data_IF_671261042031
#
_entry.id   IF_671261042031
#
_cell.length_a   1.000
_cell.length_b   1.000
_cell.length_c   1.000
_cell.angle_alpha   90.00
_cell.angle_beta   90.00
_cell.angle_gamma   90.00
#
_symmetry.space_group_name_H-M   'P 1'
#
loop_
_entity.id
_entity.type
_entity.pdbx_description
1 polymer ?
#
# COMPACT_ATOMS: atom_id res chain seq x y z
N UNK A 1 -21.94 61.15 -26.43
CA UNK A 1 -20.77 60.55 -26.47
C UNK A 1 -20.99 59.18 -25.33
N UNK A 2 -21.29 58.19 -25.95
CA UNK A 2 -21.51 56.41 -24.79
C UNK A 2 -20.15 56.49 -23.83
N UNK A 3 -20.47 56.41 -22.80
CA UNK A 3 -20.17 55.27 -21.60
C UNK A 3 -20.45 53.82 -22.20
N UNK A 4 -19.27 53.12 -22.60
CA UNK A 4 -19.66 51.80 -22.00
C UNK A 4 -18.36 51.55 -21.13
N UNK A 5 -18.96 51.26 -19.87
CA UNK A 5 -18.89 50.53 -18.94
C UNK A 5 -18.59 49.01 -19.64
N UNK A 6 -17.31 48.46 -18.93
CA UNK A 6 -16.79 47.01 -19.36
C UNK A 6 -17.32 46.46 -18.46
N UNK A 7 -18.75 45.54 -17.97
CA UNK A 7 -18.76 45.35 -17.30
C UNK A 7 -18.20 43.38 -17.31
N UNK A 8 -16.89 43.11 -16.28
CA UNK A 8 -15.88 42.35 -16.05
C UNK A 8 -17.21 41.28 -15.99
N UNK A 9 -16.99 40.01 -16.65
CA UNK A 9 -17.54 39.11 -16.14
C UNK A 9 -17.27 38.25 -15.22
N UNK A 10 -17.87 37.84 -13.87
CA UNK A 10 -17.69 36.92 -13.54
C UNK A 10 -17.19 35.86 -13.54
N UNK A 11 -16.13 35.17 -13.55
CA UNK A 11 -16.34 33.92 -14.00
C UNK A 11 -16.64 33.08 -12.92
N UNK A 12 -17.77 32.74 -13.30
CA UNK A 12 -18.18 31.45 -12.17
C UNK A 12 -17.13 30.25 -12.35
N UNK A 13 -17.04 30.06 -10.93
CA UNK A 13 -15.84 29.18 -10.65
C UNK A 13 -15.96 27.76 -11.54
N UNK A 14 -14.96 26.96 -12.29
CA UNK A 14 -15.29 26.12 -12.67
C UNK A 14 -15.75 24.81 -11.89
N UNK A 15 -16.63 23.89 -12.06
CA UNK A 15 -16.93 22.48 -11.51
C UNK A 15 -16.07 21.19 -11.26
N UNK A 16 -14.80 21.72 -11.32
CA UNK A 16 -14.01 20.33 -11.38
C UNK A 16 -11.93 20.67 -10.78
N UNK A 17 -12.19 20.82 -9.91
CA UNK A 17 -11.09 21.03 -8.97
C UNK A 17 -10.50 20.38 -7.87
N UNK A 18 -11.00 19.27 -7.66
CA UNK A 18 -11.14 17.98 -7.24
C UNK A 18 -10.13 16.76 -7.96
N UNK A 19 -8.93 16.44 -7.51
CA UNK A 19 -7.92 15.76 -7.67
C UNK A 19 -8.91 14.09 -8.35
N UNK A 20 -8.38 13.60 -9.39
CA UNK A 20 -9.21 12.07 -9.62
C UNK A 20 -8.28 10.83 -9.61
N UNK A 21 -7.78 11.20 -8.25
CA UNK A 21 -6.59 9.87 -8.36
C UNK A 21 -6.44 9.81 -6.55
N UNK A 22 -6.25 8.64 -5.82
CA UNK A 22 -5.50 8.31 -4.87
C UNK A 22 -4.74 7.24 -5.11
N UNK A 23 -3.44 7.49 -3.72
CA UNK A 23 -2.63 6.62 -4.16
C UNK A 23 -2.58 6.32 -2.37
N UNK A 24 -2.28 5.00 -1.70
CA UNK A 24 -2.53 4.49 -0.45
C UNK A 24 -0.88 4.24 -0.34
N UNK A 25 -0.06 5.15 0.20
CA UNK A 25 1.06 4.57 0.50
C UNK A 25 1.68 3.64 2.34
N UNK A 26 2.21 2.77 1.99
CA UNK A 26 2.19 1.96 2.77
C UNK A 26 3.36 0.87 3.42
N UNK A 27 3.18 0.20 4.32
CA UNK A 27 4.05 -1.24 4.05
C UNK A 27 2.85 -2.48 4.27
N UNK A 28 4.02 -3.47 3.78
CA UNK A 28 2.80 -4.45 4.15
C UNK A 28 2.13 -4.88 5.27
N UNK A 29 0.79 -5.38 5.35
CA UNK A 29 0.05 -5.59 6.96
C UNK A 29 0.15 -4.47 7.72
N UNK A 30 0.26 -3.56 7.59
CA UNK A 30 -0.02 -1.84 7.85
C UNK A 30 -1.69 -1.94 8.55
N UNK A 31 -2.72 -2.34 7.80
CA UNK A 31 -3.82 -2.12 7.31
C UNK A 31 -4.27 -1.46 6.40
N UNK A 32 -2.79 -0.57 5.57
CA UNK A 32 -3.59 -0.09 3.78
C UNK A 32 -4.86 -1.24 3.35
N UNK A 33 -4.54 -2.60 3.53
CA UNK A 33 -6.19 -3.05 3.00
C UNK A 33 -7.28 -2.88 3.05
N UNK A 34 -7.27 -2.84 4.20
CA UNK A 34 -8.43 -2.32 5.12
C UNK A 34 -9.36 -1.15 4.57
N UNK A 35 -8.52 -0.30 4.49
CA UNK A 35 -8.72 1.03 4.09
C UNK A 35 -9.33 1.03 2.71
N UNK A 36 -8.46 0.43 1.69
CA UNK A 36 -8.60 0.13 -0.08
C UNK A 36 -9.57 -0.69 -0.32
N UNK A 37 -10.19 -1.78 0.67
CA UNK A 37 -11.71 -2.43 0.30
C UNK A 37 -12.42 -1.90 0.92
N UNK A 38 -12.55 -0.85 1.59
CA UNK A 38 -13.63 -0.30 2.73
C UNK A 38 -14.00 0.98 1.17
N UNK A 39 -12.92 2.01 0.24
CA UNK A 39 -12.95 2.58 -0.67
C UNK A 39 -13.76 1.86 -1.82
N UNK A 40 -12.92 0.79 -2.16
CA UNK A 40 -13.39 0.15 -3.21
C UNK A 40 -14.80 -0.19 -2.88
N UNK A 41 -15.58 -0.38 -1.69
CA UNK A 41 -17.19 -1.20 -1.55
C UNK A 41 -17.58 0.39 -2.01
N UNK A 42 -17.33 1.41 -1.95
CA UNK A 42 -18.07 2.51 -1.92
C UNK A 42 -18.59 2.76 -3.61
N UNK A 43 -17.85 2.14 -4.78
CA UNK A 43 -18.25 2.08 -6.52
C UNK A 43 -17.86 3.48 -6.87
N UNK A 44 -17.18 4.07 -6.05
CA UNK A 44 -16.72 5.82 -6.33
C UNK A 44 -15.76 6.03 -6.43
N UNK A 45 -14.55 5.30 -5.41
CA UNK A 45 -13.08 5.37 -5.30
C UNK A 45 -12.25 4.30 -6.12
N UNK A 46 -12.36 4.10 -7.23
CA UNK A 46 -11.40 3.28 -8.40
C UNK A 46 -11.74 1.67 -7.93
N UNK A 47 -10.72 0.69 -8.47
CA UNK A 47 -10.57 -0.38 -8.17
C UNK A 47 -8.90 -0.46 -7.68
N UNK A 48 -8.75 -0.27 -6.68
CA UNK A 48 -7.59 0.02 -5.81
C UNK A 48 -6.67 -1.35 -6.00
N UNK A 49 -5.76 -1.60 -6.49
CA UNK A 49 -5.08 -2.85 -6.46
C UNK A 49 -3.41 -2.42 -6.00
N UNK A 50 -2.36 -3.43 -5.57
CA UNK A 50 -1.39 -2.96 -5.74
C UNK A 50 -0.49 -3.39 -6.85
N UNK A 51 -0.43 -2.44 -7.94
CA UNK A 51 -0.53 -2.42 -9.42
C UNK A 51 1.35 -2.87 -9.45
N UNK A 52 2.00 -2.20 -8.59
CA UNK A 52 3.71 -2.10 -8.83
C UNK A 52 4.46 -3.28 -7.61
N UNK A 53 3.79 -3.93 -7.71
CA UNK A 53 3.98 -5.41 -7.22
C UNK A 53 5.33 -6.32 -7.50
N UNK A 54 4.38 -6.22 -8.65
CA UNK A 54 5.35 -7.46 -9.78
C UNK A 54 6.77 -7.10 -9.76
N UNK A 55 7.62 -8.14 -10.12
CA UNK A 55 8.88 -8.27 -10.15
C UNK A 55 9.15 -8.68 -11.62
N UNK A 56 10.19 -7.14 -12.57
CA UNK A 56 9.89 -7.73 -13.60
C UNK A 56 10.74 -8.84 -14.42
N UNK A 57 11.53 -9.57 -13.79
CA UNK A 57 12.02 -10.65 -13.91
C UNK A 57 11.30 -12.05 -13.60
N UNK A 58 9.98 -11.78 -12.84
CA UNK A 58 9.17 -13.22 -12.58
C UNK A 58 8.08 -12.85 -13.05
N UNK A 59 7.45 -11.75 -13.42
CA UNK A 59 5.93 -11.33 -13.53
C UNK A 59 5.04 -11.81 -12.29
N UNK A 60 5.95 -12.29 -11.52
CA UNK A 60 5.33 -12.47 -9.73
C UNK A 60 5.05 -10.99 -8.57
N UNK A 61 4.22 -11.01 -7.66
CA UNK A 61 4.71 -10.94 -6.45
C UNK A 61 5.79 -11.84 -5.80
N UNK A 62 6.62 -10.46 -4.77
CA UNK A 62 7.73 -11.27 -3.92
C UNK A 62 7.12 -12.43 -3.55
N UNK A 63 7.91 -13.51 -3.65
CA UNK A 63 7.73 -14.83 -3.19
C UNK A 63 8.56 -15.12 -1.40
N UNK A 64 8.22 -15.73 -0.46
CA UNK A 64 8.48 -16.49 0.29
C UNK A 64 10.45 -16.29 0.44
N UNK A 65 11.01 -16.89 -0.40
CA UNK A 65 12.30 -16.69 -0.13
C UNK A 65 13.05 -15.86 -1.01
N UNK A 66 12.42 -14.40 -1.76
CA UNK A 66 12.80 -13.18 -2.06
C UNK A 66 13.00 -12.61 -0.78
N UNK A 67 11.90 -12.42 -0.12
CA UNK A 67 11.59 -11.74 1.20
C UNK A 67 13.06 -12.07 2.49
N UNK A 68 13.63 -13.66 2.27
CA UNK A 68 14.50 -13.66 3.21
C UNK A 68 15.91 -13.84 2.31
N UNK A 69 16.08 -13.35 1.10
CA UNK A 69 17.59 -14.15 0.39
C UNK A 69 18.47 -13.26 0.64
N UNK A 70 18.58 -12.43 1.90
CA UNK A 70 19.56 -12.27 2.16
C UNK A 70 20.09 -12.66 3.64
N UNK A 71 18.96 -13.96 3.91
CA UNK A 71 18.91 -14.72 5.35
C UNK A 71 19.73 -15.96 4.98
N UNK A 72 20.72 -15.92 5.72
CA UNK A 72 21.65 -17.36 5.97
C UNK A 72 21.26 -18.35 6.37
N UNK A 73 20.22 -18.44 7.17
CA UNK A 73 19.36 -19.48 8.76
C UNK A 73 18.86 -20.13 8.15
N UNK A 74 19.42 -21.28 7.98
CA UNK A 74 18.61 -22.88 6.93
C UNK A 74 17.40 -23.06 7.87
N UNK A 75 17.08 -22.86 9.18
CA UNK A 75 15.94 -22.95 9.99
C UNK A 75 14.79 -22.00 9.84
N UNK A 76 15.22 -20.95 9.09
CA UNK A 76 13.77 -19.61 8.27
C UNK A 76 13.86 -20.24 7.08
N UNK A 77 14.28 -20.64 6.25
CA UNK A 77 14.67 -21.27 4.87
C UNK A 77 13.56 -22.35 4.64
N UNK A 78 13.82 -23.20 5.80
CA UNK A 78 12.93 -23.91 5.81
C UNK A 78 11.45 -24.42 5.60
N UNK A 79 11.01 -23.19 6.11
CA UNK A 79 9.63 -22.68 6.84
C UNK A 79 9.04 -21.99 5.67
N UNK A 80 9.65 -21.72 4.44
CA UNK A 80 9.23 -21.42 3.30
C UNK A 80 8.95 -22.26 2.18
N UNK A 81 8.15 -21.55 1.22
CA UNK A 81 8.02 -22.57 0.05
C UNK A 81 9.11 -22.64 -0.92
N UNK A 82 9.52 -23.07 -2.05
CA UNK A 82 10.47 -23.26 -3.10
C UNK A 82 9.98 -22.18 -3.92
N UNK A 83 11.19 -21.45 -4.52
CA UNK A 83 10.84 -20.38 -5.48
C UNK A 83 10.45 -20.81 -6.54
N UNK A 84 9.11 -20.64 -7.46
CA UNK A 84 8.64 -21.25 -8.47
C UNK A 84 9.30 -19.80 -9.21
N UNK A 85 9.95 -20.51 -10.30
CA UNK A 85 10.06 -19.57 -11.80
C UNK A 85 9.12 -18.88 -12.39
N UNK A 86 9.07 -17.46 -12.56
CA UNK A 86 8.93 -16.81 -13.00
C UNK A 86 8.78 -16.16 -14.58
N UNK A 87 8.37 -15.42 -15.31
CA UNK A 87 8.44 -15.14 -16.75
C UNK A 87 9.14 -13.54 -16.54
N UNK A 88 9.88 -13.11 -17.15
CA UNK A 88 10.14 -11.55 -17.51
C UNK A 88 9.07 -11.23 -18.13
N UNK A 89 8.40 -9.97 -17.29
CA UNK A 89 7.69 -9.05 -18.22
C UNK A 89 7.85 -8.18 -19.51
N UNK A 90 7.51 -8.50 -20.42
CA UNK A 90 7.91 -7.81 -21.46
C UNK A 90 7.01 -6.52 -22.18
N UNK A 91 6.00 -6.45 -21.31
CA UNK A 91 5.00 -5.37 -21.75
C UNK A 91 6.06 -3.77 -21.67
N UNK A 92 5.90 -3.17 -22.77
CA UNK A 92 6.37 -2.00 -22.87
C UNK A 92 5.69 -0.75 -21.54
N UNK A 93 6.30 0.29 -21.18
CA UNK A 93 6.19 0.70 -20.26
C UNK A 93 4.59 1.39 -20.64
N UNK A 94 4.32 2.07 -21.98
CA UNK A 94 3.31 2.61 -22.22
C UNK A 94 2.21 1.75 -21.91
N UNK A 95 1.94 0.58 -22.53
CA UNK A 95 0.91 -0.58 -21.96
C UNK A 95 0.99 -1.23 -20.80
N UNK A 96 2.11 -0.82 -20.10
CA UNK A 96 1.97 -1.29 -18.63
C UNK A 96 1.05 -0.45 -18.22
N UNK A 97 1.39 0.77 -18.42
CA UNK A 97 1.09 2.36 -17.72
C UNK A 97 -0.50 2.36 -18.22
N UNK A 98 -1.23 2.25 -19.08
CA UNK A 98 -2.25 2.18 -19.97
C UNK A 98 -3.47 0.70 -19.35
N UNK A 99 -2.49 -0.03 -18.91
CA UNK A 99 -3.54 -1.60 -18.43
C UNK A 99 -3.37 -1.11 -17.06
N UNK A 100 -3.04 0.09 -15.98
CA UNK A 100 -2.77 0.43 -14.89
C UNK A 100 -4.05 1.99 -14.55
N UNK A 101 -3.72 2.67 -15.78
CA UNK A 101 -4.91 3.86 -15.65
C UNK A 101 -6.01 3.51 -15.44
N UNK A 102 -6.35 2.02 -16.92
CA UNK A 102 -7.89 1.69 -16.88
C UNK A 102 -8.56 1.12 -16.06
N UNK A 103 -7.92 -0.24 -15.39
CA UNK A 103 -8.07 -1.25 -14.27
C UNK A 103 -8.18 -0.51 -12.88
N UNK A 104 -7.47 0.92 -13.09
CA UNK A 104 -7.67 1.55 -11.09
C UNK A 104 -8.82 2.23 -11.61
N UNK A 105 -9.59 2.76 -12.86
CA UNK A 105 -11.01 3.57 -12.65
C UNK A 105 -12.09 2.75 -12.31
N UNK A 106 -12.95 3.48 -11.40
CA UNK A 106 -14.37 3.51 -11.86
C UNK A 106 -15.04 4.40 -12.65
N UNK A 107 -16.10 4.01 -13.42
CA UNK A 107 -17.08 4.77 -14.00
C UNK A 107 -17.07 6.57 -14.16
N UNK A 108 -17.02 6.65 -12.95
CA UNK A 108 -16.80 8.20 -12.54
C UNK A 108 -15.69 8.80 -12.79
N UNK A 109 -14.30 7.90 -13.10
CA UNK A 109 -13.49 8.31 -13.93
C UNK A 109 -11.99 8.43 -12.64
N UNK A 110 -12.52 8.21 -11.31
CA UNK A 110 -11.77 8.27 -9.97
C UNK A 110 -10.76 7.03 -10.29
N UNK A 111 -9.33 7.01 -10.05
CA UNK A 111 -8.87 6.16 -10.04
C UNK A 111 -8.08 5.91 -8.63
N UNK A 112 -7.87 4.75 -8.36
CA UNK A 112 -7.19 4.46 -6.79
C UNK A 112 -6.47 2.95 -7.11
N UNK A 113 -5.21 2.67 -5.82
CA UNK A 113 -3.87 2.40 -5.93
C UNK A 113 -3.32 2.42 -4.96
N UNK A 114 -2.33 1.58 -4.54
CA UNK A 114 -1.43 1.00 -3.31
C UNK A 114 0.06 1.16 -3.77
N UNK A 115 0.74 1.91 -3.11
CA UNK A 115 2.43 1.48 -3.24
C UNK A 115 3.08 1.38 -1.96
N UNK A 116 3.83 0.03 -2.14
CA UNK A 116 4.53 -0.03 -0.71
C UNK A 116 5.89 0.21 -0.67
N UNK A 117 6.88 1.00 0.68
CA UNK A 117 8.23 2.00 -0.02
C UNK A 117 9.07 0.80 -1.02
N UNK A 118 8.66 -0.82 -0.18
CA UNK A 118 9.82 -1.95 -1.43
C UNK A 118 9.70 -1.87 -2.59
N UNK A 119 8.29 -1.16 -3.19
CA UNK A 119 7.89 -1.32 -4.61
C UNK A 119 8.46 -0.33 -5.37
N UNK A 120 9.06 0.83 -4.81
CA UNK A 120 8.74 2.56 -5.20
C UNK A 120 10.15 2.50 -6.52
N UNK A 121 11.35 1.87 -6.20
CA UNK A 121 12.35 1.11 -7.31
C UNK A 121 11.56 0.79 -8.54
N UNK A 122 10.62 -0.46 -8.35
CA UNK A 122 9.89 -1.07 -9.41
C UNK A 122 8.95 -0.03 -10.26
N UNK A 123 8.16 0.52 -9.41
CA UNK A 123 7.84 1.99 -10.27
C UNK A 123 8.78 2.68 -11.36
N UNK A 124 9.64 3.52 -10.61
CA UNK A 124 10.74 4.52 -10.55
C UNK A 124 11.69 3.78 -12.08
N UNK A 125 12.04 1.94 -12.02
CA UNK A 125 12.63 1.52 -12.84
C UNK A 125 11.65 1.47 -14.11
N UNK A 126 10.53 0.97 -14.26
CA UNK A 126 9.19 0.82 -15.05
C UNK A 126 8.67 2.33 -15.91
N UNK A 127 8.82 3.21 -14.84
CA UNK A 127 8.38 4.78 -15.40
C UNK A 127 9.28 5.38 -16.49
N UNK A 128 10.61 4.97 -16.30
CA UNK A 128 11.83 5.65 -16.86
C UNK A 128 11.60 5.77 -18.38
N UNK A 129 10.77 4.47 -18.55
CA UNK A 129 10.82 3.94 -20.64
C UNK A 129 9.35 5.15 -20.80
N UNK A 130 8.80 5.65 -20.33
CA UNK A 130 7.37 6.36 -20.80
C UNK A 130 8.08 7.45 -21.21
N UNK A 131 7.72 8.20 -22.66
CA UNK A 131 7.64 8.88 -23.59
C UNK A 131 7.85 10.45 -23.23
N UNK A 132 6.66 10.22 -21.79
CA UNK A 132 6.38 11.71 -21.37
C UNK A 132 7.45 11.67 -19.96
N UNK A 133 7.59 10.92 -19.74
CA UNK A 133 8.67 11.03 -18.25
C UNK A 133 8.63 12.91 -17.93
N UNK A 134 8.03 13.16 -17.04
CA UNK A 134 8.32 14.58 -16.25
C UNK A 134 9.60 14.78 -15.11
N UNK A 135 10.54 13.90 -14.92
CA UNK A 135 11.30 13.84 -13.86
C UNK A 135 11.76 12.71 -13.62
N UNK A 136 13.04 13.17 -12.44
CA UNK A 136 13.40 11.36 -12.15
C UNK A 136 13.21 11.29 -10.97
N UNK A 137 12.98 11.66 -9.95
CA UNK A 137 12.18 11.21 -8.83
C UNK A 137 11.17 10.65 -8.71
N UNK A 138 10.71 10.10 -7.19
CA UNK A 138 9.31 9.14 -6.91
C UNK A 138 8.32 9.42 -7.26
N UNK A 139 8.03 11.04 -7.17
CA UNK A 139 6.77 11.60 -6.85
C UNK A 139 6.51 12.50 -8.62
N UNK A 140 7.18 12.54 -9.50
CA UNK A 140 7.06 12.80 -10.88
C UNK A 140 6.74 11.17 -11.49
N UNK A 141 7.38 10.25 -10.83
CA UNK A 141 7.07 8.96 -11.94
C UNK A 141 5.91 8.28 -11.14
N UNK A 142 5.08 8.74 -10.05
CA UNK A 142 3.60 8.84 -9.55
C UNK A 142 2.64 9.39 -10.63
N UNK A 143 3.18 10.74 -10.33
CA UNK A 143 2.41 11.61 -11.83
C UNK A 143 2.07 10.97 -12.89
N UNK A 144 3.34 10.28 -13.57
CA UNK A 144 3.33 10.10 -14.97
C UNK A 144 2.46 8.93 -15.61
N UNK A 145 2.84 7.57 -14.10
CA UNK A 145 1.65 6.64 -14.07
C UNK A 145 0.37 6.84 -14.17
N UNK A 146 -0.21 7.49 -13.06
CA UNK A 146 -1.46 7.81 -12.73
C UNK A 146 -2.00 8.28 -13.98
N UNK A 147 -1.52 9.19 -14.43
CA UNK A 147 -1.94 10.52 -15.01
C UNK A 147 -2.37 12.05 -14.83
N UNK A 148 -2.01 12.03 -13.66
CA UNK A 148 -2.82 13.10 -12.46
C UNK A 148 -1.97 13.36 -11.32
N UNK A 149 -1.74 13.97 -10.34
CA UNK A 149 -1.58 14.21 -8.89
C UNK A 149 -2.61 13.67 -8.19
N UNK A 150 -2.16 12.44 -7.70
CA UNK A 150 -3.19 11.51 -6.76
C UNK A 150 -3.12 12.24 -5.10
N UNK A 151 -4.31 12.14 -4.69
CA UNK A 151 -4.68 12.66 -2.99
C UNK A 151 -3.55 11.08 -2.42
N UNK A 152 -2.43 11.73 -1.51
CA UNK A 152 -1.54 10.47 -0.76
C UNK A 152 -2.07 10.53 0.12
N UNK A 153 -2.09 9.05 0.76
CA UNK A 153 -2.79 8.68 2.37
C UNK A 153 -1.57 7.76 2.85
N UNK A 154 -0.78 8.18 3.73
CA UNK A 154 -0.26 6.89 4.23
C UNK A 154 -0.65 6.54 5.78
N UNK A 155 -0.83 4.93 5.64
CA UNK A 155 -1.20 4.27 6.66
C UNK A 155 -0.33 3.70 7.56
N UNK A 156 0.38 3.77 8.33
CA UNK A 156 1.54 2.64 9.06
C UNK A 156 0.74 2.48 10.63
N UNK A 157 1.53 1.35 10.43
CA UNK A 157 1.52 0.89 11.99
C UNK A 157 1.98 0.54 13.03
N UNK A 158 2.40 1.74 13.96
CA UNK A 158 2.98 1.71 15.23
C UNK A 158 3.32 0.20 15.83
N UNK A 159 2.83 -0.19 15.92
CA UNK A 159 3.00 -1.96 16.90
C UNK A 159 3.55 -2.83 15.21
N UNK A 160 5.12 -2.67 15.38
CA UNK A 160 5.72 -3.36 14.51
C UNK A 160 5.63 -4.75 14.78
N UNK A 161 6.02 -5.03 15.94
CA UNK A 161 6.16 -6.75 16.46
C UNK A 161 4.67 -7.34 15.68
N UNK A 162 3.47 -6.66 16.17
CA UNK A 162 2.28 -6.95 15.73
C UNK A 162 1.93 -7.35 14.22
N UNK A 163 2.79 -6.30 13.21
CA UNK A 163 2.86 -6.00 11.88
C UNK A 163 3.77 -7.17 11.53
N UNK A 164 4.97 -7.46 11.88
CA UNK A 164 6.14 -8.23 11.84
C UNK A 164 5.24 -9.99 12.07
N UNK A 165 4.61 -10.30 13.23
CA UNK A 165 3.77 -11.28 13.35
C UNK A 165 3.05 -12.11 11.92
N UNK A 166 2.40 -11.04 12.00
CA UNK A 166 0.93 -11.03 10.88
C UNK A 166 1.93 -11.20 9.82
N UNK A 167 2.73 -10.72 9.33
CA UNK A 167 3.78 -10.36 8.08
C UNK A 167 4.51 -12.34 7.38
N UNK A 168 4.94 -12.51 8.83
CA UNK A 168 5.42 -13.93 9.43
C UNK A 168 4.25 -15.19 8.77
N UNK A 169 3.54 -14.70 9.28
CA UNK A 169 2.36 -15.54 9.00
C UNK A 169 1.57 -15.56 7.47
N UNK A 170 1.58 -14.36 6.89
CA UNK A 170 0.94 -14.36 5.98
C UNK A 170 2.19 -15.14 4.77
N UNK A 171 3.68 -14.60 4.81
CA UNK A 171 4.47 -15.56 4.05
C UNK A 171 4.33 -16.60 4.35
N UNK A 172 4.25 -17.39 5.20
CA UNK A 172 4.15 -18.95 5.29
C UNK A 172 3.07 -19.38 5.13
N UNK A 173 1.73 -19.09 5.00
CA UNK A 173 0.82 -19.37 4.57
C UNK A 173 0.20 -19.01 2.95
N UNK A 174 0.97 -18.15 2.37
CA UNK A 174 0.69 -17.37 1.09
C UNK A 174 -0.47 -16.17 1.03
N UNK A 175 -0.98 -16.11 2.94
CA UNK A 175 -2.46 -15.49 2.13
C UNK A 175 -2.48 -14.10 3.04
N UNK A 176 -2.49 -13.26 2.40
CA UNK A 176 -2.21 -12.05 2.66
C UNK A 176 -3.50 -10.82 3.17
N UNK A 177 -4.42 -12.04 2.68
CA UNK A 177 -6.11 -11.15 2.39
C UNK A 177 -6.78 -12.36 2.79
N UNK A 178 -7.65 -12.04 3.91
CA UNK A 178 -8.86 -13.84 4.29
C UNK A 178 -8.64 -14.50 5.11
N UNK A 179 -9.11 -15.84 5.34
CA UNK A 179 -8.95 -16.66 6.42
C UNK A 179 -7.75 -17.89 5.36
N UNK A 180 -6.93 -18.18 6.06
CA UNK A 180 -5.79 -18.80 5.43
C UNK A 180 -6.47 -20.18 5.29
N UNK A 181 -6.28 -21.22 4.71
CA UNK A 181 -6.22 -22.79 4.35
C UNK A 181 -5.96 -23.02 5.69
N UNK A 182 -7.02 -23.84 6.65
CA UNK A 182 -6.59 -24.14 7.99
C UNK A 182 -5.57 -25.05 7.78
N UNK A 183 -5.46 -26.21 6.95
CA UNK A 183 -4.03 -26.84 7.10
C UNK A 183 -2.98 -26.31 6.48
N UNK A 184 -2.75 -24.98 6.30
CA UNK A 184 -1.53 -24.47 5.44
C UNK A 184 -1.42 -23.52 6.70
N UNK A 185 -2.10 -22.75 7.39
CA UNK A 185 -2.19 -22.30 8.69
C UNK A 185 -1.53 -22.96 9.87
N UNK A 186 -2.22 -24.02 10.36
CA UNK A 186 -1.32 -25.21 11.12
C UNK A 186 -0.26 -24.97 11.04
N UNK A 187 0.65 -25.59 9.79
CA UNK A 187 1.74 -25.84 9.75
C UNK A 187 3.06 -24.42 10.05
N UNK A 188 2.25 -23.15 10.01
CA UNK A 188 3.06 -21.97 10.23
C UNK A 188 3.89 -22.16 11.14
N UNK A 189 4.70 -21.34 11.41
CA UNK A 189 5.80 -22.08 12.80
C UNK A 189 6.20 -20.51 13.44
N UNK A 190 6.61 -20.49 14.68
CA UNK A 190 7.00 -19.47 15.04
C UNK A 190 8.44 -19.25 14.40
N UNK A 191 9.15 -18.26 14.51
CA UNK A 191 10.66 -17.99 14.40
C UNK A 191 11.32 -16.72 14.93
N UNK A 192 12.02 -16.61 15.99
CA UNK A 192 12.21 -15.22 16.79
C UNK A 192 13.45 -14.47 15.20
N UNK A 193 14.36 -15.14 15.03
CA UNK A 193 15.18 -14.61 13.56
C UNK A 193 14.55 -14.08 12.86
N UNK A 194 13.42 -14.52 12.58
CA UNK A 194 12.41 -14.42 11.17
C UNK A 194 11.56 -13.04 11.47
N UNK A 195 11.03 -13.40 12.08
CA UNK A 195 10.63 -11.69 12.94
C UNK A 195 11.40 -10.60 12.83
N UNK A 196 12.46 -11.00 13.62
CA UNK A 196 13.60 -9.67 13.64
C UNK A 196 13.77 -9.23 12.78
N UNK A 197 14.41 -10.07 11.39
CA UNK A 197 13.90 -9.87 10.30
C UNK A 197 13.67 -9.20 9.11
N UNK A 198 12.43 -9.46 9.59
CA UNK A 198 10.78 -8.61 9.15
C UNK A 198 10.54 -7.25 9.73
N UNK A 199 10.91 -7.30 11.13
CA UNK A 199 10.59 -5.85 11.66
C UNK A 199 11.71 -4.89 11.21
N UNK A 200 13.26 -5.58 11.10
CA UNK A 200 14.00 -4.41 10.60
C UNK A 200 13.85 -3.78 9.21
N UNK A 201 12.98 -4.48 8.35
CA UNK A 201 12.60 -4.59 6.89
C UNK A 201 11.47 -3.78 6.91
N UNK A 202 10.12 -3.85 7.93
CA UNK A 202 9.53 -2.46 8.36
C UNK A 202 9.71 -1.38 8.48
N UNK A 203 10.73 -1.21 9.57
CA UNK A 203 11.33 -0.03 9.87
C UNK A 203 11.77 0.52 9.15
N UNK A 204 12.68 0.10 8.06
CA UNK A 204 13.39 0.53 7.16
C UNK A 204 12.80 0.82 6.07
N UNK A 205 11.07 0.34 6.23
CA UNK A 205 10.20 0.90 4.68
C UNK A 205 9.68 2.24 5.42
N UNK A 206 9.43 2.60 6.60
CA UNK A 206 8.34 3.11 6.99
C UNK A 206 9.60 4.36 7.40
N UNK A 207 10.97 4.35 7.39
CA UNK A 207 11.86 5.28 7.75
C UNK A 207 12.33 6.33 6.17
N UNK A 208 12.43 4.57 4.92
CA UNK A 208 12.10 5.46 3.68
C UNK A 208 10.73 6.18 3.32
N UNK A 209 9.62 6.27 3.65
CA UNK A 209 8.80 6.37 3.14
C UNK A 209 9.00 8.44 4.11
N UNK A 210 9.21 8.22 5.32
CA UNK A 210 9.23 9.61 5.80
C UNK A 210 10.27 10.65 5.69
N UNK A 211 11.42 9.96 4.92
CA UNK A 211 12.36 10.60 4.32
C UNK A 211 12.42 11.29 3.60
N UNK A 212 11.44 10.69 2.79
CA UNK A 212 10.93 10.64 1.29
C UNK A 212 9.70 12.00 1.59
N UNK A 213 9.12 11.80 2.49
CA UNK A 213 7.95 12.91 2.45
C UNK A 213 8.30 14.28 2.73
N UNK A 214 9.55 14.39 3.51
CA UNK A 214 10.85 15.53 4.21
C UNK A 214 11.14 16.23 2.89
N UNK A 215 12.03 14.59 2.23
CA UNK A 215 12.82 15.86 0.42
C UNK A 215 12.01 15.67 -0.32
N UNK A 216 10.56 15.71 -0.87
CA UNK A 216 9.74 16.05 -1.84
C UNK A 216 8.72 16.84 -1.06
N UNK A 217 8.90 17.70 -0.02
CA UNK A 217 7.95 18.23 1.00
C UNK A 217 6.41 17.73 0.43
N UNK A 218 5.91 16.90 0.74
CA UNK A 218 4.13 16.46 0.58
C UNK A 218 4.85 15.68 2.04
N UNK A 219 3.04 16.34 1.85
CA UNK A 219 2.09 15.73 3.41
C UNK A 219 0.74 14.86 3.09
N UNK A 220 0.92 14.10 3.04
CA UNK A 220 -0.02 13.12 2.90
C UNK A 220 -1.32 13.06 4.10
N UNK A 221 -2.49 12.36 3.52
CA UNK A 221 -3.36 11.76 4.76
C UNK A 221 -2.55 10.75 5.74
N UNK A 222 -2.05 11.41 6.64
CA UNK A 222 -1.49 10.23 8.04
C UNK A 222 -2.53 9.77 8.39
N UNK A 223 -2.47 8.39 8.90
CA UNK A 223 -3.73 7.67 9.28
C UNK A 223 -2.71 6.41 10.41
N UNK A 224 -2.77 6.12 11.27
CA UNK A 224 -2.25 5.16 11.99
C UNK A 224 -3.37 3.67 11.76
N UNK A 225 -2.86 2.84 11.79
CA UNK A 225 -3.67 1.74 12.01
C UNK A 225 -4.72 1.83 13.26
N UNK A 226 -4.05 1.72 14.45
CA UNK A 226 -4.85 2.53 15.34
C UNK A 226 -6.47 3.07 15.50
N UNK A 227 -6.27 4.16 14.84
CA UNK A 227 -7.13 5.09 14.37
C UNK A 227 -7.80 4.52 13.40
N UNK A 228 -7.46 4.23 12.40
CA UNK A 228 -7.90 3.28 11.29
C UNK A 228 -9.29 2.39 11.14
N UNK A 229 -8.24 1.56 12.40
CA UNK A 229 -9.56 -0.18 12.44
C UNK A 229 -10.76 0.89 13.19
N UNK A 230 -10.45 1.37 13.78
CA UNK A 230 -11.67 2.42 15.27
C UNK A 230 -12.96 2.84 14.17
N UNK A 231 -11.93 3.81 13.36
CA UNK A 231 -12.98 5.24 12.68
C UNK A 231 -12.66 4.75 11.27
N UNK A 232 -13.15 3.47 10.60
CA UNK A 232 -12.77 3.37 9.12
C UNK A 232 -13.60 4.25 8.36
N UNK A 233 -15.13 4.62 8.83
CA UNK A 233 -15.61 5.07 8.14
C UNK A 233 -15.59 6.62 8.17
N UNK A 234 -15.16 7.34 9.28
CA UNK A 234 -14.41 8.54 9.04
C UNK A 234 -13.40 8.63 7.99
N UNK A 235 -12.37 7.98 8.33
CA UNK A 235 -11.30 7.49 7.41
C UNK A 235 -11.76 7.70 6.02
N UNK A 236 -12.64 6.77 5.66
CA UNK A 236 -13.22 6.49 4.32
C UNK A 236 -13.63 7.84 3.64
N UNK A 237 -14.51 8.68 4.64
CA UNK A 237 -15.35 9.70 4.14
C UNK A 237 -14.26 10.68 3.93
N UNK A 238 -13.15 11.15 5.08
CA UNK A 238 -12.26 12.24 4.58
C UNK A 238 -11.73 11.74 3.37
N UNK A 239 -11.27 10.53 2.71
CA UNK A 239 -10.89 10.18 1.16
C UNK A 239 -11.58 10.66 0.36
N UNK A 240 -13.06 9.78 0.35
CA UNK A 240 -13.68 10.74 -0.38
C UNK A 240 -14.12 12.06 -0.71
N UNK A 241 -14.08 13.00 0.25
CA UNK A 241 -14.40 14.27 0.42
C UNK A 241 -13.21 14.78 0.02
N UNK A 242 -11.81 14.49 0.30
CA UNK A 242 -10.79 15.02 -0.90
C UNK A 242 -10.86 14.36 -2.88
N UNK A 243 -11.24 13.32 -3.07
CA UNK A 243 -11.45 12.90 -4.16
C UNK A 243 -12.63 13.98 -4.59
N UNK A 244 -13.67 14.44 -3.88
CA UNK A 244 -14.93 15.25 -4.28
C UNK A 244 -16.50 14.43 -4.68
N UNK A 245 -15.51 13.37 -3.59
CA UNK A 245 -17.34 12.40 -3.88
C UNK A 245 -17.95 12.47 -2.21
N UNK A 246 -19.33 11.90 -2.15
CA UNK A 246 -19.87 12.21 -1.70
C UNK A 246 -19.36 11.25 -0.06
N UNK A 247 -19.03 11.54 1.23
CA UNK A 247 -18.34 11.32 2.22
C UNK A 247 -19.15 10.02 3.07
N UNK A 248 -20.81 10.18 2.96
CA UNK A 248 -22.11 9.84 3.28
C UNK A 248 -22.00 8.14 2.78
N UNK A 249 -21.35 8.01 1.07
CA UNK A 249 -20.93 6.58 0.86
C UNK A 249 -20.08 5.62 1.75
N UNK A 250 -19.05 6.45 2.78
CA UNK A 250 -18.26 5.41 3.52
C UNK A 250 -19.21 4.29 3.76
N UNK A 251 -19.12 2.82 4.06
CA UNK A 251 -19.52 1.82 4.60
C UNK A 251 -19.50 2.02 6.04
N UNK A 252 -20.67 1.84 6.49
CA UNK A 252 -20.66 1.31 8.05
C UNK A 252 -19.82 0.67 8.29
N UNK A 253 -19.27 0.85 9.92
CA UNK A 253 -18.15 -0.10 10.37
C UNK A 253 -18.81 -1.97 10.22
N UNK A 254 -17.84 -2.78 9.38
CA UNK A 254 -18.09 -4.16 9.66
C UNK A 254 -17.30 -4.56 11.01
N UNK A 255 -18.28 -4.68 12.02
CA UNK A 255 -17.68 -5.47 13.36
C UNK A 255 -17.29 -6.46 12.67
N UNK A 256 -15.87 -6.78 12.82
CA UNK A 256 -15.25 -8.08 13.11
C UNK A 256 -13.82 -8.14 13.06
N UNK A 257 -12.82 -7.61 14.08
CA UNK A 257 -11.85 -8.36 14.76
C UNK A 257 -12.30 -9.38 14.91
N UNK A 258 -11.58 -10.28 14.20
CA UNK A 258 -11.33 -11.57 14.44
C UNK A 258 -9.91 -12.05 14.91
N UNK A 259 -10.06 -12.01 16.25
CA UNK A 259 -8.60 -12.23 17.68
C UNK A 259 -8.46 -13.82 16.70
N UNK A 260 -7.25 -13.36 16.28
CA UNK A 260 -6.33 -14.01 15.89
C UNK A 260 -4.86 -14.63 17.11
N UNK A 261 -5.56 -15.33 18.52
CA UNK A 261 -5.19 -15.96 19.56
C UNK A 261 -3.48 -16.31 19.66
N UNK A 262 -3.29 -17.01 17.99
CA UNK A 262 -2.16 -17.46 17.61
C UNK A 262 -1.05 -16.51 17.27
N UNK A 263 -1.06 -15.28 16.64
CA UNK A 263 -0.59 -14.32 16.23
C UNK A 263 -0.59 -13.40 17.84
N UNK A 264 -1.08 -13.27 18.75
CA UNK A 264 -1.37 -13.00 20.11
C UNK A 264 -0.15 -13.73 20.96
N UNK A 265 -0.27 -14.62 20.60
CA UNK A 265 0.71 -15.47 21.40
C UNK A 265 2.14 -15.33 20.98
N UNK A 266 2.32 -15.47 19.62
CA UNK A 266 3.73 -15.30 19.09
C UNK A 266 4.33 -13.43 19.04
N UNK A 267 3.18 -12.61 19.31
CA UNK A 267 3.63 -11.21 19.86
C UNK A 267 4.61 -11.07 21.06
N UNK A 268 3.28 -12.09 22.06
CA UNK A 268 4.17 -12.03 23.30
C UNK A 268 5.15 -13.02 23.40
N UNK A 269 5.44 -13.94 22.53
CA UNK A 269 6.80 -15.08 22.91
C UNK A 269 7.28 -14.07 22.07
N UNK A 270 7.33 -13.50 21.05
CA UNK A 270 8.64 -12.80 20.41
C UNK A 270 9.19 -11.55 21.02
N UNK A 271 8.15 -10.32 21.97
CA UNK A 271 8.60 -9.68 22.95
C UNK A 271 10.05 -10.20 23.94
N UNK A 272 9.35 -11.24 24.97
CA UNK A 272 10.13 -12.06 25.63
C UNK A 272 11.59 -12.33 25.00
N UNK A 273 11.05 -12.89 23.55
CA UNK A 273 12.44 -13.75 23.31
C UNK A 273 13.74 -12.62 23.04
N UNK A 274 12.66 -10.91 22.55
CA UNK A 274 13.70 -9.79 22.25
C UNK A 274 13.96 -9.42 23.76
N UNK A 275 13.63 -9.30 24.54
CA UNK A 275 14.55 -8.77 25.82
C UNK A 275 15.65 -9.52 26.24
N UNK A 276 15.16 -11.10 26.19
CA UNK A 276 16.23 -11.53 26.59
C UNK A 276 17.50 -11.62 25.66
N UNK A 277 17.65 -11.74 24.39
CA UNK A 277 18.10 -11.72 23.17
C UNK A 277 18.75 -10.65 22.63
N UNK A 278 18.41 -9.41 23.02
CA UNK A 278 18.54 -8.37 22.39
C UNK A 278 18.44 -8.01 20.75
N UNK A 279 17.26 -8.67 20.70
CA UNK A 279 16.54 -8.48 19.18
C UNK A 279 15.72 -6.92 19.06
N UNK A 280 15.19 -7.05 17.64
CA UNK A 280 14.63 -5.36 17.38
C UNK A 280 13.44 -5.45 18.16
N UNK A 281 12.60 -4.45 18.34
CA UNK A 281 11.32 -4.36 18.80
C UNK A 281 10.77 -3.27 17.54
#
# INVERSE_FOLDING_TARGET
MNRRSKQTADKVPDMSDHPTAYLVLASQRSGSTLLVESLRATGVAGEPQEFFQYLPNTSMSPQPREWFADVEDQSILRLLDPLIEGKPDLAPATIWRDYIQTVGRTPNGVWGGKLMWNQTPLLMQRAKDLPDRSGSGLLSAIRDVVGSDPVLIHIHRPDVVSQAVSFWRAVQTRVWRGRPDPVRDARAEYHAGAIAHVITMLRAQEEGWRAWFTEENVEPIDVDYPYLWRNLTEVVGTVLEALGQDPRLAPKPVLERQADQRSDEWVERYRRDAQRDGLPL
#
